data_IF_998388884792
#
_entry.id   IF_998388884792
#
_cell.length_a   1.000
_cell.length_b   1.000
_cell.length_c   1.000
_cell.angle_alpha   90.00
_cell.angle_beta   90.00
_cell.angle_gamma   90.00
#
_symmetry.space_group_name_H-M   'P 1'
#
loop_
_entity.id
_entity.type
_entity.pdbx_description
1 polymer ?
#
# COMPACT_ATOMS: atom_id res chain seq x y z
N UNK A 1 12.00 -5.72 5.49
CA UNK A 1 11.26 -5.33 6.41
C UNK A 1 11.56 -5.63 7.92
N UNK A 2 11.07 -4.89 8.88
CA UNK A 2 11.22 -4.87 10.11
C UNK A 2 9.38 -4.37 10.57
N UNK A 3 8.81 -3.53 9.88
CA UNK A 3 7.48 -2.84 10.95
C UNK A 3 6.62 -3.04 9.43
N UNK A 4 5.47 -2.77 9.57
CA UNK A 4 4.29 -2.59 9.35
C UNK A 4 3.28 -1.53 9.66
N UNK A 5 2.58 -0.54 8.78
CA UNK A 5 1.89 0.43 9.88
C UNK A 5 0.45 0.47 9.06
N UNK A 6 -0.17 0.18 10.03
CA UNK A 6 -1.55 0.18 9.34
C UNK A 6 -2.55 1.29 8.85
N UNK A 7 -2.31 1.98 8.17
CA UNK A 7 -3.00 3.30 8.48
C UNK A 7 -4.66 3.24 8.74
N UNK A 8 -5.44 4.44 9.25
CA UNK A 8 -6.31 4.47 9.30
C UNK A 8 -7.26 4.30 7.49
N UNK A 9 -7.86 3.63 7.45
CA UNK A 9 -8.43 3.75 6.21
C UNK A 9 -10.05 3.28 6.02
N UNK A 10 -10.73 2.94 5.19
CA UNK A 10 -12.39 3.25 4.86
C UNK A 10 -12.23 1.97 3.81
N UNK A 11 -13.42 1.22 3.98
CA UNK A 11 -12.76 -0.29 3.30
C UNK A 11 -14.42 -0.55 2.97
N UNK A 12 -14.47 -0.99 1.80
CA UNK A 12 -15.64 -2.22 1.07
C UNK A 12 -14.89 -3.56 0.98
N UNK A 13 -16.21 -4.15 0.27
CA UNK A 13 -15.50 -5.74 0.07
C UNK A 13 -15.02 -5.78 -0.97
N UNK A 14 -14.54 -5.22 -2.09
CA UNK A 14 -13.90 -4.68 -2.97
C UNK A 14 -12.98 -3.99 -3.38
N UNK A 15 -12.95 -2.73 -1.94
CA UNK A 15 -12.12 -1.43 -2.19
C UNK A 15 -11.74 -0.65 -0.76
N UNK A 16 -10.49 -0.64 -0.92
CA UNK A 16 -9.93 0.61 0.63
C UNK A 16 -9.25 1.43 -0.18
N UNK A 17 -9.61 2.85 0.73
CA UNK A 17 -8.85 3.73 0.40
C UNK A 17 -8.45 4.12 1.95
N UNK A 18 -7.11 4.23 2.36
CA UNK A 18 -6.31 5.01 3.00
C UNK A 18 -6.54 6.53 3.32
N UNK A 19 -6.35 6.75 4.62
CA UNK A 19 -6.79 7.98 5.18
C UNK A 19 -5.61 8.85 6.12
N UNK A 20 -5.71 9.71 6.05
CA UNK A 20 -4.88 10.58 6.88
C UNK A 20 -3.09 10.07 7.48
N UNK A 21 -2.72 10.38 5.72
CA UNK A 21 -1.33 9.64 5.32
C UNK A 21 0.05 10.86 6.41
N UNK A 22 -0.37 12.05 6.76
CA UNK A 22 0.33 12.54 7.88
C UNK A 22 0.59 11.99 8.62
N UNK A 23 -0.56 10.90 9.45
CA UNK A 23 -0.12 10.65 10.39
C UNK A 23 0.81 9.33 10.65
N UNK A 24 0.94 8.43 9.07
CA UNK A 24 1.93 7.83 8.22
C UNK A 24 3.08 8.36 8.77
N UNK A 25 3.14 9.22 8.00
CA UNK A 25 4.80 10.40 7.63
C UNK A 25 5.30 10.55 9.32
N UNK A 26 4.57 10.70 9.93
CA UNK A 26 4.69 10.99 11.26
C UNK A 26 5.28 9.89 12.39
N UNK A 27 4.67 8.89 12.37
CA UNK A 27 5.14 7.40 12.59
C UNK A 27 6.67 7.31 12.04
N UNK A 28 6.56 6.95 10.59
CA UNK A 28 8.04 7.43 9.98
C UNK A 28 9.07 7.52 10.67
N UNK A 29 8.66 9.25 10.60
CA UNK A 29 9.97 9.89 11.46
C UNK A 29 10.49 9.93 12.72
N UNK A 30 9.13 9.99 13.92
CA UNK A 30 9.33 9.85 15.40
C UNK A 30 10.26 8.64 15.52
N UNK A 31 9.84 7.62 14.66
CA UNK A 31 10.50 6.05 14.87
C UNK A 31 12.26 6.25 14.28
N UNK A 32 12.55 6.79 13.35
CA UNK A 32 13.38 6.64 12.25
C UNK A 32 13.11 5.34 11.20
N UNK A 33 12.26 5.28 10.92
CA UNK A 33 11.86 4.50 9.98
C UNK A 33 11.99 4.91 8.38
N UNK A 34 12.66 4.21 7.65
CA UNK A 34 12.03 4.28 6.66
C UNK A 34 11.47 3.31 5.38
N UNK A 35 10.69 4.31 4.71
CA UNK A 35 9.93 3.23 4.09
C UNK A 35 9.90 2.49 3.10
N UNK A 36 9.55 1.35 2.59
CA UNK A 36 10.31 1.06 0.99
C UNK A 36 8.92 0.29 0.16
N UNK A 37 7.76 0.50 0.51
CA UNK A 37 6.92 -0.15 -0.26
C UNK A 37 5.12 -0.22 0.56
N UNK A 38 4.32 -0.91 -0.04
CA UNK A 38 2.83 -0.74 0.74
C UNK A 38 2.24 -2.22 -0.03
N UNK A 39 2.07 -3.09 0.79
CA UNK A 39 0.95 -4.40 0.52
C UNK A 39 -0.44 -3.92 0.47
N UNK A 40 -1.30 -4.60 -0.51
CA UNK A 40 -2.77 -4.77 -0.74
C UNK A 40 -3.27 -5.78 -0.89
N UNK A 41 -4.67 -6.19 -0.66
CA UNK A 41 -5.55 -7.34 -0.99
C UNK A 41 -5.92 -7.43 -2.21
N UNK A 42 -6.24 -8.27 -3.14
CA UNK A 42 -7.34 -8.13 -4.54
C UNK A 42 -8.27 -9.09 -4.27
N UNK A 43 -9.28 -8.99 -3.16
CA UNK A 43 -10.21 -9.93 -3.21
C UNK A 43 -11.27 -10.34 -3.99
N UNK A 44 -11.05 -9.56 -5.53
CA UNK A 44 -11.91 -10.36 -6.50
C UNK A 44 -10.76 -9.98 -8.33
N UNK A 45 -10.03 -9.36 -7.45
CA UNK A 45 -8.61 -8.69 -8.98
C UNK A 45 -7.95 -10.03 -9.06
N UNK A 46 -6.76 -9.84 -10.15
CA UNK A 46 -5.84 -10.84 -10.15
C UNK A 46 -4.73 -10.22 -9.42
N UNK A 47 -3.72 -11.56 -9.07
CA UNK A 47 -2.31 -10.68 -8.49
C UNK A 47 -1.16 -9.64 -9.30
N UNK A 48 -1.92 -9.10 -10.32
CA UNK A 48 -1.25 -8.03 -10.69
C UNK A 48 -1.84 -6.74 -10.56
N UNK A 49 -1.44 -5.42 -10.50
CA UNK A 49 -1.74 -4.21 -10.44
C UNK A 49 -2.81 -3.27 -10.91
N UNK A 50 -4.26 -3.12 -10.07
CA UNK A 50 -4.93 -2.88 -11.23
C UNK A 50 -4.55 -0.92 -11.36
N UNK A 51 -5.17 -0.23 -12.07
CA UNK A 51 -5.13 0.58 -12.18
C UNK A 51 -4.94 1.92 -11.23
N UNK A 52 -5.77 1.73 -10.08
CA UNK A 52 -5.55 2.70 -8.75
C UNK A 52 -4.42 2.01 -8.34
N UNK A 53 -3.88 1.03 -8.21
CA UNK A 53 -2.63 0.66 -7.66
C UNK A 53 -1.46 1.23 -8.80
N UNK A 54 -1.63 1.18 -9.90
CA UNK A 54 -0.39 1.50 -10.56
C UNK A 54 -0.86 3.61 -9.84
N UNK A 55 -1.57 4.08 -9.88
CA UNK A 55 -1.64 5.03 -9.44
C UNK A 55 -0.77 5.58 -8.13
N UNK A 56 -1.73 5.02 -7.54
CA UNK A 56 -1.27 4.91 -6.02
C UNK A 56 0.41 4.83 -5.92
N UNK A 57 1.05 3.45 -6.43
CA UNK A 57 2.27 3.32 -6.99
C UNK A 57 3.45 4.57 -7.50
N UNK A 58 2.84 4.83 -8.60
CA UNK A 58 3.82 6.30 -8.94
C UNK A 58 3.98 7.40 -7.76
N UNK A 59 2.94 7.35 -6.87
CA UNK A 59 3.51 8.74 -6.00
C UNK A 59 3.96 7.97 -4.79
N UNK A 60 4.49 6.93 -4.54
CA UNK A 60 5.53 6.42 -3.97
C UNK A 60 6.60 6.05 -4.39
N UNK A 61 6.57 6.10 -5.78
CA UNK A 61 7.93 5.91 -6.59
C UNK A 61 8.56 7.66 -6.74
N UNK A 62 7.75 8.38 -6.76
CA UNK A 62 7.72 9.95 -6.87
C UNK A 62 8.79 10.19 -5.66
N UNK A 63 8.79 9.72 -4.30
CA UNK A 63 9.13 9.83 -3.22
C UNK A 63 10.68 8.49 -3.33
N UNK A 64 10.20 7.47 -3.60
CA UNK A 64 11.21 6.21 -3.54
C UNK A 64 11.53 5.31 -4.42
N UNK A 65 11.96 5.77 -5.76
CA UNK A 65 12.19 5.35 -7.01
C UNK A 65 12.16 3.68 -6.91
N UNK A 66 13.06 3.16 -5.94
CA UNK A 66 12.91 1.86 -5.30
C UNK A 66 11.42 1.15 -4.39
N UNK A 67 10.66 1.91 -4.30
CA UNK A 67 9.61 1.38 -3.65
C UNK A 67 8.73 0.35 -4.55
N UNK A 68 8.48 -0.58 -3.68
CA UNK A 68 7.66 -2.35 -4.24
C UNK A 68 6.23 -2.34 -3.91
N UNK A 69 5.34 -2.47 -4.28
CA UNK A 69 3.72 -3.04 -3.83
C UNK A 69 3.73 -4.34 -4.01
N UNK A 70 3.48 -4.90 -3.10
CA UNK A 70 3.10 -6.16 -2.79
C UNK A 70 1.43 -6.46 -3.10
N UNK A 71 0.89 -7.39 -3.71
CA UNK A 71 -0.41 -7.45 -4.07
C UNK A 71 -0.92 -9.13 -3.50
N UNK A 72 -0.89 -9.41 -2.57
CA UNK A 72 -1.77 -10.69 -2.13
C UNK A 72 -3.65 -10.56 -3.21
N UNK A 73 -3.82 -11.65 -3.81
CA UNK A 73 -5.31 -12.20 -4.18
C UNK A 73 -5.29 -13.29 -3.96
N UNK A 74 -6.02 -13.60 -2.88
CA UNK A 74 -6.55 -14.85 -2.29
C UNK A 74 -7.63 -15.69 -3.06
N UNK A 75 -8.04 -15.25 -3.64
CA UNK A 75 -9.00 -15.91 -4.77
C UNK A 75 -8.75 -16.19 -6.06
N UNK A 76 -7.53 -16.16 -6.38
CA UNK A 76 -6.49 -15.93 -7.98
C UNK A 76 -6.29 -17.74 -7.80
N UNK A 77 -6.45 -18.05 -8.83
CA UNK A 77 -5.88 -19.20 -9.01
C UNK A 77 -5.62 -20.24 -9.96
N UNK A 78 -5.17 -18.76 -10.89
CA UNK A 78 -4.10 -18.47 -11.87
C UNK A 78 -2.70 -19.45 -11.67
#
# INVERSE_FOLDING_TARGET
MTTLIIPKQESASNSCNATNEEEVFTILNDRSLYPVGWIHTHPSQSCFMSSVDLHTQYSYQAMIPEAFAIVLAPTDTS
#
